data_IF_753793476236
#
_entry.id   IF_753793476236
#
_cell.length_a   1.000
_cell.length_b   1.000
_cell.length_c   1.000
_cell.angle_alpha   90.00
_cell.angle_beta   90.00
_cell.angle_gamma   90.00
#
_symmetry.space_group_name_H-M   'P 1'
#
loop_
_entity.id
_entity.type
_entity.pdbx_description
1 polymer ?
#
# COMPACT_ATOMS: atom_id res chain seq x y z
N UNK A 1 -43.35 25.21 20.07
CA UNK A 1 -43.15 25.98 18.94
C UNK A 1 -41.80 26.91 19.94
N UNK A 2 -40.36 27.17 19.76
CA UNK A 2 -39.48 27.89 19.57
C UNK A 2 -38.08 27.10 19.23
N UNK A 3 -37.87 27.49 17.51
CA UNK A 3 -36.72 27.47 16.94
C UNK A 3 -35.37 27.82 17.33
N UNK A 4 -34.42 27.24 17.67
CA UNK A 4 -32.71 27.73 17.57
C UNK A 4 -32.24 26.67 16.54
N UNK A 5 -31.70 27.37 15.39
CA UNK A 5 -30.66 26.94 14.29
C UNK A 5 -29.59 27.22 15.17
N UNK A 6 -28.51 25.96 15.17
CA UNK A 6 -27.24 26.01 15.53
C UNK A 6 -25.84 26.05 14.09
N UNK A 7 -25.11 27.07 14.14
CA UNK A 7 -24.66 26.93 12.31
C UNK A 7 -23.41 25.83 12.86
N UNK A 8 -22.91 25.80 11.46
CA UNK A 8 -22.56 24.82 11.24
C UNK A 8 -20.68 25.57 10.60
N UNK A 9 -19.71 25.37 11.43
CA UNK A 9 -18.29 25.95 11.42
C UNK A 9 -17.40 25.01 10.22
N UNK A 10 -17.71 25.82 9.18
CA UNK A 10 -16.18 25.21 8.16
C UNK A 10 -15.10 24.88 8.79
N UNK A 11 -14.39 23.85 8.91
CA UNK A 11 -12.63 23.46 8.95
C UNK A 11 -12.47 22.69 8.08
N UNK A 12 -11.45 23.76 7.27
CA UNK A 12 -10.78 23.19 6.25
C UNK A 12 -9.58 22.57 6.70
N UNK A 13 -9.69 21.47 6.17
CA UNK A 13 -8.39 20.39 6.16
C UNK A 13 -7.33 20.47 5.51
N UNK A 14 -6.55 21.04 5.44
CA UNK A 14 -5.17 20.98 4.39
C UNK A 14 -4.34 19.57 4.36
N UNK A 15 -4.27 19.09 3.31
CA UNK A 15 -3.25 17.73 3.68
C UNK A 15 -2.36 18.23 2.49
N UNK A 16 -1.33 18.17 3.00
CA UNK A 16 0.04 18.09 1.87
C UNK A 16 0.02 16.91 1.04
N UNK A 17 0.45 16.78 0.00
CA UNK A 17 0.95 16.36 -1.26
C UNK A 17 2.19 15.79 -0.97
N UNK A 18 2.54 14.58 -0.90
CA UNK A 18 3.89 13.99 -1.08
C UNK A 18 4.28 13.64 -2.43
N UNK A 19 4.53 14.03 -3.41
CA UNK A 19 5.04 13.11 -4.27
C UNK A 19 6.03 12.10 -4.33
N UNK A 20 5.52 11.44 -5.20
CA UNK A 20 7.20 9.87 -4.99
C UNK A 20 7.71 10.28 -6.72
N UNK A 21 9.07 10.48 -6.04
CA UNK A 21 10.07 10.19 -7.07
C UNK A 21 10.39 9.08 -7.80
N UNK A 22 10.60 9.32 -9.18
CA UNK A 22 11.51 8.15 -9.93
C UNK A 22 11.39 6.50 -9.67
N UNK A 23 11.27 5.96 -10.69
CA UNK A 23 11.37 5.28 -10.85
C UNK A 23 11.99 4.40 -12.28
N UNK A 24 13.33 4.49 -12.68
CA UNK A 24 13.92 3.65 -13.69
C UNK A 24 12.75 2.46 -14.57
N UNK A 25 12.75 2.85 -15.64
CA UNK A 25 11.52 2.40 -16.86
C UNK A 25 13.14 1.11 -17.32
N UNK A 26 13.11 0.01 -16.33
CA UNK A 26 13.68 -1.03 -17.57
C UNK A 26 12.84 -2.16 -18.46
N UNK A 27 13.21 -1.78 -19.76
CA UNK A 27 12.00 -2.96 -20.83
C UNK A 27 12.13 -4.42 -20.45
N UNK A 28 11.13 -4.02 -20.24
CA UNK A 28 10.45 -6.22 -20.34
C UNK A 28 9.59 -6.34 -21.50
N UNK A 29 10.48 -6.87 -22.32
CA UNK A 29 9.59 -7.57 -23.93
C UNK A 29 8.98 -8.63 -23.61
N UNK A 30 7.49 -9.06 -23.74
CA UNK A 30 7.13 -10.08 -23.82
C UNK A 30 5.77 -9.71 -24.39
N UNK A 31 5.09 -10.54 -25.14
CA UNK A 31 4.10 -9.80 -26.22
C UNK A 31 2.93 -10.37 -25.95
N UNK A 32 1.78 -9.18 -26.38
CA UNK A 32 0.98 -9.19 -26.22
C UNK A 32 -0.15 -10.19 -27.14
N UNK A 33 -0.83 -10.38 -27.20
CA UNK A 33 -2.10 -11.71 -27.62
C UNK A 33 -3.00 -10.72 -28.58
N UNK A 34 -2.75 -10.97 -29.25
CA UNK A 34 -3.72 -10.51 -30.73
C UNK A 34 -4.99 -10.61 -30.54
N UNK A 35 -6.53 -10.07 -30.23
CA UNK A 35 -7.41 -10.32 -30.84
C UNK A 35 -7.96 -10.38 -32.06
N UNK A 36 -8.06 -11.11 -32.98
CA UNK A 36 -8.98 -11.67 -34.37
C UNK A 36 -8.87 -10.45 -35.26
N UNK A 37 -8.15 -10.09 -35.93
CA UNK A 37 -8.45 -9.64 -37.09
C UNK A 37 -8.75 -10.95 -38.10
N UNK A 38 -10.53 -10.46 -39.05
CA UNK A 38 -10.71 -11.44 -40.05
C UNK A 38 -10.12 -11.09 -41.07
N UNK A 39 -9.32 -12.36 -41.61
CA UNK A 39 -8.37 -12.63 -42.63
C UNK A 39 -9.42 -12.29 -44.16
N UNK A 40 -8.70 -11.18 -44.94
CA UNK A 40 -8.91 -11.26 -46.11
C UNK A 40 -7.47 -11.05 -46.62
N UNK A 41 -7.25 -12.30 -47.76
CA UNK A 41 -6.70 -12.74 -47.99
C UNK A 41 -6.09 -12.08 -49.51
N UNK A 42 -5.19 -11.13 -49.74
CA UNK A 42 -4.66 -10.14 -51.03
C UNK A 42 -4.05 -10.71 -51.70
N UNK A 43 -3.87 -11.79 -52.41
CA UNK A 43 -2.93 -12.41 -53.64
C UNK A 43 -2.93 -11.30 -54.35
N UNK A 44 -1.93 -10.63 -55.08
CA UNK A 44 -1.84 -9.91 -56.24
C UNK A 44 -2.18 -10.62 -57.81
N UNK A 45 -2.93 -10.39 -58.62
CA UNK A 45 -3.47 -10.47 -59.77
C UNK A 45 -2.84 -9.56 -60.54
N UNK A 46 -1.59 -9.90 -61.70
CA UNK A 46 -1.14 -9.39 -62.20
C UNK A 46 -1.65 -8.28 -63.17
N UNK A 47 -1.80 -6.88 -62.90
CA UNK A 47 -2.79 -5.99 -63.58
C UNK A 47 -1.77 -5.82 -65.38
N UNK A 48 -2.46 -6.37 -66.69
CA UNK A 48 -2.38 -6.07 -67.81
C UNK A 48 -2.71 -4.69 -67.99
N UNK A 49 -2.02 -3.99 -69.29
CA UNK A 49 -2.05 -2.48 -69.75
C UNK A 49 -3.46 -2.29 -70.47
N UNK A 50 -3.12 -1.03 -70.30
CA UNK A 50 -3.88 -0.14 -71.09
C UNK A 50 -5.75 -0.66 -71.62
N UNK A 51 -6.79 -0.58 -70.78
CA UNK A 51 -7.74 0.32 -71.46
C UNK A 51 -8.12 1.42 -71.07
N UNK A 52 -7.70 2.42 -72.22
CA UNK A 52 -8.72 4.03 -71.70
C UNK A 52 -10.41 3.84 -71.19
N UNK A 53 -10.43 4.08 -70.13
CA UNK A 53 -11.70 4.40 -68.96
C UNK A 53 -12.21 5.72 -69.92
N UNK A 54 -13.22 5.44 -71.08
CA UNK A 54 -14.43 6.39 -71.31
C UNK A 54 -15.25 6.34 -70.03
N UNK A 55 -15.25 7.44 -69.40
CA UNK A 55 -16.40 7.58 -68.76
C UNK A 55 -17.52 7.66 -69.29
N UNK A 56 -18.19 6.24 -68.96
CA UNK A 56 -19.80 6.34 -69.09
C UNK A 56 -20.87 7.74 -68.83
N UNK A 57 -20.65 8.04 -70.24
CA UNK A 57 -21.61 8.99 -70.01
C UNK A 57 -22.93 8.92 -69.73
N UNK A 58 -23.59 9.90 -68.52
CA UNK A 58 -25.13 10.26 -68.16
C UNK A 58 -25.83 9.78 -69.37
N UNK A 59 -26.69 9.04 -69.59
CA UNK A 59 -27.42 8.68 -70.66
C UNK A 59 -28.50 9.73 -70.28
N UNK A 60 -28.82 10.79 -70.60
CA UNK A 60 -29.85 11.50 -70.49
C UNK A 60 -30.89 11.09 -71.89
N UNK A 61 -31.30 9.96 -71.07
CA UNK A 61 -32.51 9.15 -72.28
C UNK A 61 -33.47 10.35 -72.79
N UNK A 62 -33.13 10.11 -74.26
CA UNK A 62 -34.27 11.37 -74.78
C UNK A 62 -35.29 10.20 -75.15
N UNK A 63 -36.55 10.49 -74.26
CA UNK A 63 -37.78 9.60 -74.29
C UNK A 63 -38.64 10.29 -74.90
N UNK A 64 -38.33 10.02 -76.54
CA UNK A 64 -39.14 10.42 -77.69
C UNK A 64 -39.67 8.28 -78.11
N UNK A 65 -41.30 8.47 -77.47
CA UNK A 65 -42.07 8.34 -78.52
C UNK A 65 -43.67 8.43 -77.56
N UNK A 66 -44.51 9.09 -78.21
CA UNK A 66 -46.19 8.68 -78.26
C UNK A 66 -47.08 8.77 -77.20
N UNK A 67 -48.55 9.27 -76.66
CA UNK A 67 -49.01 9.96 -77.49
C UNK A 67 -49.43 11.48 -76.40
N UNK A 68 -50.39 12.53 -77.04
CA UNK A 68 -50.38 13.64 -76.83
C UNK A 68 -50.78 14.09 -74.97
N UNK A 69 -51.73 12.88 -74.44
CA UNK A 69 -51.95 13.32 -73.49
C UNK A 69 -50.96 13.09 -71.77
N UNK A 70 -49.87 12.29 -72.62
CA UNK A 70 -48.88 12.32 -71.95
C UNK A 70 -47.82 13.66 -71.75
N UNK A 71 -48.13 14.72 -72.97
CA UNK A 71 -47.57 15.97 -73.14
C UNK A 71 -47.73 16.84 -71.85
N UNK A 72 -49.25 17.11 -71.27
CA UNK A 72 -49.06 17.98 -69.81
C UNK A 72 -48.60 17.22 -68.49
N UNK A 73 -48.83 16.01 -68.46
CA UNK A 73 -47.89 15.28 -67.55
C UNK A 73 -46.50 14.97 -67.55
N UNK A 74 -45.98 15.16 -68.70
CA UNK A 74 -44.64 15.45 -68.90
C UNK A 74 -43.93 16.86 -68.97
N UNK A 75 -44.78 17.94 -69.06
CA UNK A 75 -44.39 19.53 -68.10
C UNK A 75 -44.36 19.12 -67.27
N UNK A 76 -45.42 18.76 -66.79
CA UNK A 76 -45.90 18.68 -64.94
C UNK A 76 -44.43 17.76 -64.45
N UNK A 77 -44.37 16.72 -64.77
CA UNK A 77 -42.72 16.09 -64.44
C UNK A 77 -41.44 16.63 -64.68
N UNK A 78 -41.73 17.62 -65.37
CA UNK A 78 -40.59 18.40 -66.06
C UNK A 78 -39.78 19.89 -65.04
N UNK A 79 -41.42 19.63 -65.15
CA UNK A 79 -41.50 20.98 -63.87
C UNK A 79 -40.96 20.47 -62.34
N UNK A 80 -41.94 18.98 -62.21
CA UNK A 80 -41.34 18.88 -61.01
C UNK A 80 -40.24 18.12 -60.57
N UNK A 81 -39.50 18.07 -62.18
CA UNK A 81 -37.77 17.61 -62.29
C UNK A 81 -37.18 19.06 -61.93
N UNK A 82 -37.21 19.88 -62.94
CA UNK A 82 -36.82 21.20 -63.25
C UNK A 82 -36.68 21.25 -61.36
N UNK A 83 -38.17 21.55 -60.35
CA UNK A 83 -37.79 21.54 -59.03
C UNK A 83 -37.42 20.70 -57.94
N UNK A 84 -36.88 19.57 -58.59
CA UNK A 84 -35.90 18.89 -57.91
C UNK A 84 -34.71 18.90 -58.06
N UNK A 85 -34.50 18.94 -59.35
CA UNK A 85 -33.00 19.35 -59.54
C UNK A 85 -32.58 20.93 -58.89
N UNK A 86 -32.95 22.16 -58.56
CA UNK A 86 -33.37 23.18 -57.62
C UNK A 86 -33.12 23.03 -56.65
N UNK A 87 -33.97 22.02 -55.96
CA UNK A 87 -33.85 21.85 -54.56
C UNK A 87 -32.32 20.51 -53.96
N UNK A 88 -32.44 19.81 -55.34
CA UNK A 88 -31.23 18.93 -54.56
C UNK A 88 -30.22 19.38 -55.70
N UNK A 89 -29.86 20.45 -56.29
CA UNK A 89 -29.40 20.50 -57.24
C UNK A 89 -28.13 20.58 -56.16
N UNK A 90 -26.71 20.09 -56.84
CA UNK A 90 -25.65 19.07 -56.71
C UNK A 90 -24.36 20.55 -55.57
N UNK A 91 -24.24 20.70 -54.54
CA UNK A 91 -23.94 21.37 -54.21
C UNK A 91 -22.29 21.48 -55.07
N UNK A 92 -22.04 21.38 -56.35
CA UNK A 92 -21.33 21.48 -57.50
C UNK A 92 -21.67 23.21 -57.55
N UNK A 93 -22.43 24.20 -56.57
CA UNK A 93 -21.78 25.51 -56.98
C UNK A 93 -20.22 25.48 -57.18
N UNK A 94 -19.23 25.57 -58.35
CA UNK A 94 -17.83 26.01 -57.57
C UNK A 94 -17.19 27.15 -57.26
N UNK A 95 -17.03 26.45 -56.17
CA UNK A 95 -17.06 27.34 -54.78
C UNK A 95 -15.88 28.13 -55.03
N UNK A 96 -15.95 29.26 -55.48
CA UNK A 96 -15.43 30.47 -55.99
C UNK A 96 -14.01 30.14 -54.74
N UNK A 97 -12.89 30.06 -55.31
CA UNK A 97 -11.67 29.69 -55.24
C UNK A 97 -11.23 30.70 -53.70
N UNK A 98 -11.81 29.55 -52.51
CA UNK A 98 -11.49 29.65 -51.12
C UNK A 98 -10.26 29.43 -50.89
N UNK A 99 -8.77 30.19 -49.99
CA UNK A 99 -7.96 29.77 -49.39
C UNK A 99 -8.19 28.87 -49.25
N UNK A 100 -7.43 27.50 -49.44
CA UNK A 100 -7.42 26.24 -49.08
C UNK A 100 -6.63 26.22 -47.69
N UNK A 101 -7.49 25.61 -46.33
CA UNK A 101 -6.82 25.69 -45.52
C UNK A 101 -5.58 24.96 -45.06
N UNK A 102 -4.85 24.48 -43.95
CA UNK A 102 -3.74 23.67 -43.53
C UNK A 102 -3.90 22.59 -44.02
N UNK A 103 -5.11 21.68 -43.96
CA UNK A 103 -5.70 20.31 -43.42
C UNK A 103 -6.04 19.99 -45.24
N UNK A 104 -6.35 21.07 -46.61
CA UNK A 104 -6.50 20.96 -47.29
C UNK A 104 -5.66 20.71 -48.78
N UNK A 105 -4.54 21.72 -47.99
CA UNK A 105 -3.74 22.05 -49.49
C UNK A 105 -3.08 20.85 -50.23
N UNK A 106 -2.93 19.22 -49.79
CA UNK A 106 -2.59 18.68 -50.90
C UNK A 106 -3.96 17.61 -51.37
N UNK A 107 -4.67 17.70 -50.76
CA UNK A 107 -6.12 16.92 -51.21
C UNK A 107 -7.17 17.41 -52.22
N UNK A 108 -6.69 17.07 -53.44
CA UNK A 108 -7.82 17.54 -54.40
C UNK A 108 -9.45 17.07 -54.40
N UNK A 109 -9.76 16.64 -53.28
CA UNK A 109 -10.79 16.37 -52.63
C UNK A 109 -11.82 17.61 -52.86
N UNK A 110 -13.67 17.54 -52.42
CA UNK A 110 -14.48 18.44 -52.55
C UNK A 110 -14.51 18.69 -50.46
N UNK A 111 -14.29 17.66 -50.06
CA UNK A 111 -13.97 18.15 -48.60
C UNK A 111 -12.88 19.11 -48.10
N UNK A 112 -11.78 18.92 -48.62
CA UNK A 112 -10.69 20.15 -48.63
C UNK A 112 -10.91 21.79 -48.90
N UNK A 113 -11.62 21.67 -49.84
CA UNK A 113 -12.39 22.99 -49.94
C UNK A 113 -12.70 23.70 -49.12
N UNK A 114 -13.58 23.35 -47.72
CA UNK A 114 -14.01 23.95 -46.18
C UNK A 114 -12.50 24.80 -45.44
N UNK A 115 -13.21 26.39 -44.89
CA UNK A 115 -12.63 26.57 -44.52
C UNK A 115 -12.04 25.66 -43.38
N UNK A 116 -10.86 25.51 -42.57
CA UNK A 116 -10.59 25.27 -41.22
C UNK A 116 -10.79 26.02 -40.37
N UNK A 117 -11.43 24.86 -39.54
CA UNK A 117 -12.02 25.37 -38.55
C UNK A 117 -11.04 25.45 -36.66
N UNK A 118 -9.89 26.13 -37.26
CA UNK A 118 -8.54 26.30 -35.96
C UNK A 118 -9.05 26.91 -34.89
N UNK A 119 -10.43 27.56 -34.67
CA UNK A 119 -10.21 28.61 -33.60
C UNK A 119 -10.60 28.01 -32.34
N UNK A 120 -10.28 28.30 -31.77
CA UNK A 120 -10.04 27.48 -30.10
C UNK A 120 -11.27 28.06 -29.28
N UNK A 121 -12.57 27.58 -29.55
CA UNK A 121 -13.60 27.89 -28.49
C UNK A 121 -13.50 27.95 -27.38
N UNK A 122 -12.40 27.32 -26.54
CA UNK A 122 -12.57 27.14 -25.01
C UNK A 122 -13.33 25.87 -24.69
N UNK A 123 -14.22 25.56 -25.76
CA UNK A 123 -15.02 24.21 -25.58
C UNK A 123 -14.57 22.86 -24.96
N UNK A 124 -12.99 23.02 -24.98
CA UNK A 124 -12.58 21.45 -24.94
C UNK A 124 -11.70 22.05 -23.69
N UNK A 125 -11.24 20.65 -22.74
CA UNK A 125 -10.26 20.87 -21.92
C UNK A 125 -8.83 19.86 -22.07
N UNK A 126 -7.48 20.20 -21.59
CA UNK A 126 -6.51 19.00 -22.00
C UNK A 126 -6.54 17.94 -21.61
N UNK A 127 -6.02 16.68 -22.28
CA UNK A 127 -6.09 15.34 -22.00
C UNK A 127 -5.40 15.42 -20.82
N UNK A 128 -4.71 16.04 -19.89
CA UNK A 128 -4.50 15.64 -18.66
C UNK A 128 -5.85 16.30 -17.99
N UNK A 129 -6.49 17.43 -18.04
CA UNK A 129 -7.28 18.01 -17.30
C UNK A 129 -8.81 16.76 -17.95
N UNK A 130 -8.53 16.51 -18.73
CA UNK A 130 -9.70 14.92 -18.58
C UNK A 130 -9.59 13.67 -18.11
N UNK A 131 -7.95 13.29 -17.68
CA UNK A 131 -7.48 12.26 -16.78
C UNK A 131 -8.27 12.72 -15.29
N UNK A 132 -8.14 13.85 -14.62
CA UNK A 132 -8.19 14.50 -13.78
C UNK A 132 -9.95 14.09 -13.34
N UNK A 133 -10.72 14.53 -14.48
CA UNK A 133 -11.97 14.76 -14.67
C UNK A 133 -12.50 13.19 -14.75
N UNK A 134 -12.12 11.86 -15.16
CA UNK A 134 -11.76 10.70 -15.18
C UNK A 134 -11.80 10.10 -13.87
N UNK A 135 -10.93 10.10 -12.91
CA UNK A 135 -10.67 10.62 -12.03
C UNK A 135 -11.83 10.60 -10.59
N UNK A 136 -11.89 11.84 -10.87
CA UNK A 136 -13.32 12.53 -10.47
C UNK A 136 -14.21 11.65 -10.68
N UNK A 137 -14.78 11.08 -11.91
CA UNK A 137 -15.98 10.39 -11.69
C UNK A 137 -16.07 9.02 -11.71
N UNK A 138 -14.91 8.00 -11.16
CA UNK A 138 -14.16 6.71 -10.67
C UNK A 138 -14.57 7.19 -8.92
N UNK A 139 -14.08 8.38 -8.32
CA UNK A 139 -14.27 8.58 -7.44
C UNK A 139 -15.92 8.87 -6.61
N UNK A 140 -16.32 9.48 -7.90
CA UNK A 140 -18.42 9.89 -7.52
C UNK A 140 -19.01 8.35 -7.65
N UNK A 141 -18.22 7.17 -8.73
CA UNK A 141 -19.07 6.25 -8.70
C UNK A 141 -18.89 5.36 -7.26
N UNK A 142 -17.63 5.27 -6.88
CA UNK A 142 -17.41 4.55 -5.57
C UNK A 142 -18.11 5.56 -4.11
N UNK A 143 -18.48 6.81 -4.35
CA UNK A 143 -19.22 7.17 -3.33
C UNK A 143 -20.65 7.02 -3.41
N UNK A 144 -20.96 6.38 -4.53
CA UNK A 144 -22.57 6.06 -4.86
C UNK A 144 -22.10 4.60 -4.21
N UNK A 145 -21.47 3.58 -4.52
CA UNK A 145 -21.59 2.43 -3.93
C UNK A 145 -21.55 2.56 -2.17
N UNK A 146 -21.25 3.55 -2.09
CA UNK A 146 -20.38 3.16 -0.77
C UNK A 146 -22.16 4.01 0.21
N UNK A 147 -22.50 4.64 -0.85
CA UNK A 147 -24.07 5.69 -0.18
C UNK A 147 -25.19 4.89 -0.24
N UNK A 148 -25.26 3.92 -1.39
CA UNK A 148 -26.57 2.71 -1.58
C UNK A 148 -26.04 1.55 -1.77
N UNK A 149 -25.01 1.09 -1.90
CA UNK A 149 -24.51 -0.45 -2.30
C UNK A 149 -24.32 -0.96 -0.94
N UNK A 150 -23.17 -0.30 -0.28
CA UNK A 150 -22.72 -0.34 1.40
C UNK A 150 -23.50 -1.03 2.22
N UNK A 151 -24.37 -0.32 2.92
CA UNK A 151 -25.51 -0.88 3.26
C UNK A 151 -26.06 -1.38 3.03
N UNK A 152 -26.53 -2.21 2.37
CA UNK A 152 -27.44 -3.39 1.95
C UNK A 152 -26.75 -4.24 2.38
N UNK A 153 -25.07 -4.51 2.59
CA UNK A 153 -24.75 -5.64 3.06
C UNK A 153 -24.61 -5.68 4.40
N UNK A 154 -24.86 -4.54 5.37
CA UNK A 154 -25.35 -5.23 6.62
C UNK A 154 -26.33 -5.89 6.87
N UNK A 155 -27.35 -6.11 5.71
CA UNK A 155 -28.28 -7.54 5.61
C UNK A 155 -28.02 -8.29 6.10
N UNK A 156 -26.15 -8.84 5.22
CA UNK A 156 -25.51 -10.12 4.75
C UNK A 156 -24.92 -10.57 5.87
N UNK A 157 -24.21 -9.46 6.72
CA UNK A 157 -23.24 -9.90 7.90
C UNK A 157 -23.98 -11.17 8.84
N UNK A 158 -22.55 -12.32 8.87
CA UNK A 158 -23.06 -12.64 10.15
C UNK A 158 -22.04 -12.24 11.41
N UNK A 159 -22.42 -12.67 12.67
CA UNK A 159 -21.61 -11.79 13.83
C UNK A 159 -20.98 -12.81 14.29
N UNK A 160 -19.91 -12.55 15.08
CA UNK A 160 -18.60 -13.61 14.62
C UNK A 160 -18.71 -14.19 16.09
N UNK A 161 -18.76 -15.18 16.02
CA UNK A 161 -18.67 -16.39 16.83
C UNK A 161 -17.43 -16.76 17.50
N UNK A 162 -16.73 -17.00 18.32
CA UNK A 162 -15.65 -17.76 18.99
C UNK A 162 -15.99 -19.17 18.64
N UNK A 163 -14.16 -19.98 18.08
CA UNK A 163 -14.77 -21.60 17.60
C UNK A 163 -15.26 -22.07 19.11
N UNK A 164 -15.24 -23.18 19.25
CA UNK A 164 -15.29 -24.26 20.12
C UNK A 164 -14.66 -24.60 20.76
N UNK A 165 -14.68 -25.53 21.57
CA UNK A 165 -13.35 -26.15 22.33
C UNK A 165 -12.99 -27.54 21.28
N UNK A 166 -14.26 -28.10 20.37
CA UNK A 166 -14.01 -29.25 19.33
C UNK A 166 -12.77 -28.61 18.26
N UNK A 167 -13.21 -27.15 17.91
CA UNK A 167 -12.72 -26.95 16.96
C UNK A 167 -11.03 -26.52 17.18
N UNK A 168 -10.29 -27.69 17.16
CA UNK A 168 -9.24 -27.46 18.03
C UNK A 168 -7.91 -26.79 16.91
N UNK A 169 -8.52 -27.42 15.41
CA UNK A 169 -7.30 -27.12 14.29
C UNK A 169 -7.25 -26.02 13.53
N UNK A 170 -6.46 -25.35 12.99
CA UNK A 170 -6.40 -23.79 12.76
C UNK A 170 -5.87 -23.83 11.40
N UNK A 171 -6.75 -23.68 9.95
CA UNK A 171 -6.29 -24.01 8.82
C UNK A 171 -5.79 -22.57 8.42
N UNK A 172 -5.07 -22.30 7.12
CA UNK A 172 -4.94 -21.55 6.91
C UNK A 172 -4.70 -21.63 5.35
N UNK A 173 -5.57 -20.81 4.66
CA UNK A 173 -5.29 -20.63 3.01
C UNK A 173 -4.86 -19.58 2.23
N UNK A 174 -4.18 -19.09 1.65
CA UNK A 174 -4.28 -17.96 0.78
C UNK A 174 -4.46 -18.27 -0.53
N UNK A 175 -5.41 -16.86 -1.12
CA UNK A 175 -5.72 -16.29 -2.42
C UNK A 175 -4.97 -14.71 -3.01
N UNK A 176 -5.31 -15.50 -4.00
CA UNK A 176 -4.32 -13.90 -5.09
C UNK A 176 -5.83 -13.37 -5.90
N UNK A 177 -6.63 -13.67 -5.26
CA UNK A 177 -8.16 -12.82 -5.90
C UNK A 177 -7.48 -12.30 -7.86
N UNK A 178 -7.94 -13.68 -8.19
CA UNK A 178 -8.07 -13.51 -10.01
C UNK A 178 -6.87 -14.08 -10.27
N UNK A 179 -5.61 -13.82 -9.37
CA UNK A 179 -4.29 -14.71 -9.97
C UNK A 179 -4.62 -15.70 -9.98
N UNK A 180 -3.47 -17.01 -10.75
CA UNK A 180 -3.56 -17.97 -10.91
C UNK A 180 -2.02 -17.83 -10.22
N UNK A 181 -1.60 -18.46 -8.92
CA UNK A 181 -0.69 -18.16 -8.24
C UNK A 181 0.15 -19.74 -7.95
N UNK A 182 1.36 -20.49 -8.04
CA UNK A 182 1.39 -22.16 -7.32
C UNK A 182 1.00 -22.29 -6.22
N UNK A 183 1.66 -20.86 -5.45
CA UNK A 183 1.29 -20.92 -3.78
C UNK A 183 -0.07 -20.80 -3.02
N UNK A 184 -1.16 -20.56 -3.94
CA UNK A 184 -2.49 -20.62 -3.81
C UNK A 184 -2.69 -22.19 -3.25
N UNK A 185 -2.41 -23.19 -3.87
CA UNK A 185 -2.49 -24.59 -3.54
C UNK A 185 -2.34 -24.95 -2.13
N UNK A 186 -1.01 -24.34 -1.48
CA UNK A 186 -0.45 -24.56 0.00
C UNK A 186 -1.93 -24.14 1.15
N UNK A 187 -1.57 -25.38 1.79
CA UNK A 187 -2.23 -25.26 3.09
C UNK A 187 -1.61 -25.45 4.20
N UNK A 188 -1.79 -25.08 5.44
CA UNK A 188 -1.27 -25.03 6.60
C UNK A 188 -2.20 -25.40 7.96
N UNK A 189 -1.48 -25.90 8.71
CA UNK A 189 -2.10 -26.24 9.69
C UNK A 189 -1.30 -26.20 11.09
N UNK A 190 -2.67 -25.45 12.16
CA UNK A 190 -1.97 -24.87 13.40
C UNK A 190 -2.54 -25.54 14.65
N UNK A 191 -2.14 -26.23 15.33
CA UNK A 191 -2.94 -26.50 16.47
C UNK A 191 -2.06 -26.75 17.71
N UNK A 192 -2.87 -26.27 19.02
CA UNK A 192 -1.40 -26.45 20.09
C UNK A 192 -1.61 -28.02 20.66
N UNK A 193 -0.64 -28.54 21.43
CA UNK A 193 -0.41 -29.87 21.91
C UNK A 193 -1.31 -29.77 23.24
N UNK A 194 -1.27 -28.59 23.97
CA UNK A 194 -2.47 -28.53 24.83
C UNK A 194 -3.84 -29.23 24.91
N UNK A 195 -4.22 -28.18 23.80
CA UNK A 195 -5.78 -28.27 23.88
C UNK A 195 -6.22 -29.64 23.14
N UNK A 196 -5.59 -30.64 22.86
CA UNK A 196 -5.85 -32.01 22.70
C UNK A 196 -5.93 -32.55 24.37
N UNK A 197 -5.37 -32.33 25.15
CA UNK A 197 -5.28 -32.98 26.19
C UNK A 197 -6.75 -32.74 27.34
N UNK A 198 -7.87 -32.71 27.91
CA UNK A 198 -8.00 -33.95 28.10
C UNK A 198 -8.12 -35.40 27.26
N UNK A 199 -9.38 -34.57 25.79
CA UNK A 199 -10.05 -35.40 25.52
C UNK A 199 -9.50 -36.76 24.70
N UNK A 200 -8.67 -35.97 23.65
CA UNK A 200 -7.46 -36.78 22.89
C UNK A 200 -6.47 -37.72 23.45
N UNK A 201 -5.67 -37.15 24.31
CA UNK A 201 -4.57 -37.88 24.87
C UNK A 201 -4.36 -37.40 26.18
N UNK A 202 -3.41 -38.19 26.31
CA UNK A 202 -2.58 -38.41 28.09
C UNK A 202 -1.84 -37.86 28.19
N UNK A 203 -0.81 -37.26 28.90
CA UNK A 203 0.35 -36.37 28.76
C UNK A 203 1.26 -36.95 29.05
N UNK A 204 1.53 -38.28 28.72
CA UNK A 204 2.82 -39.61 28.45
C UNK A 204 2.96 -39.53 26.65
N UNK A 205 1.51 -39.71 26.78
CA UNK A 205 0.81 -39.54 24.63
C UNK A 205 1.05 -38.18 24.41
N UNK A 206 1.23 -36.90 24.86
CA UNK A 206 1.50 -35.65 24.29
C UNK A 206 3.25 -35.44 24.44
N UNK A 207 3.80 -35.90 24.85
CA UNK A 207 5.22 -36.24 24.98
C UNK A 207 5.64 -36.85 24.13
N UNK A 208 5.08 -38.06 23.59
CA UNK A 208 5.06 -39.21 22.68
C UNK A 208 4.64 -38.34 21.21
N UNK A 209 3.69 -37.61 21.32
CA UNK A 209 3.45 -36.64 20.32
C UNK A 209 4.51 -35.56 19.54
N UNK A 210 5.18 -35.22 20.58
CA UNK A 210 6.31 -33.73 20.75
C UNK A 210 7.14 -34.47 19.86
N UNK A 211 7.54 -35.62 20.38
CA UNK A 211 9.05 -36.70 20.17
C UNK A 211 8.41 -36.65 18.72
N UNK A 212 7.44 -37.33 18.13
CA UNK A 212 6.93 -38.20 16.69
C UNK A 212 6.99 -36.70 15.74
N UNK A 213 6.56 -35.30 16.20
CA UNK A 213 6.59 -34.26 15.60
C UNK A 213 7.71 -34.07 14.89
N UNK A 214 8.40 -33.54 16.00
CA UNK A 214 10.27 -32.87 15.86
C UNK A 214 10.22 -31.92 15.39
N UNK A 215 10.66 -31.44 15.05
CA UNK A 215 11.08 -29.82 14.45
C UNK A 215 9.81 -28.48 14.02
N UNK A 216 8.57 -29.49 13.35
CA UNK A 216 7.55 -29.17 13.40
C UNK A 216 6.40 -28.66 14.57
N UNK A 217 7.04 -28.88 15.84
CA UNK A 217 7.19 -28.41 17.28
C UNK A 217 7.47 -26.89 17.73
N UNK A 218 6.69 -25.97 17.93
CA UNK A 218 7.77 -24.57 18.94
C UNK A 218 7.19 -24.95 20.46
N UNK A 219 8.39 -25.05 21.24
CA UNK A 219 8.56 -25.37 21.92
C UNK A 219 7.95 -23.87 23.13
N UNK A 220 8.46 -22.39 22.57
CA UNK A 220 7.90 -21.31 23.68
C UNK A 220 6.36 -21.00 23.08
N UNK A 221 5.85 -21.39 22.15
CA UNK A 221 4.41 -21.08 22.10
C UNK A 221 3.48 -22.37 22.16
N UNK A 222 4.06 -23.22 22.27
CA UNK A 222 3.52 -24.99 22.44
C UNK A 222 2.55 -25.25 21.11
N UNK A 223 3.03 -24.90 19.87
CA UNK A 223 2.08 -24.72 18.69
C UNK A 223 2.82 -25.97 17.95
N UNK A 224 1.64 -27.12 17.37
CA UNK A 224 2.74 -27.61 15.91
C UNK A 224 2.25 -26.80 14.95
N UNK A 225 2.72 -26.99 14.07
CA UNK A 225 2.90 -26.19 12.44
C UNK A 225 3.48 -27.20 11.71
N UNK A 226 2.21 -27.58 10.37
CA UNK A 226 2.81 -28.55 9.42
C UNK A 226 1.85 -27.62 7.89
N UNK A 227 2.65 -27.74 7.27
CA UNK A 227 1.74 -27.55 5.77
C UNK A 227 1.98 -28.37 4.50
N UNK A 228 1.21 -28.68 3.68
CA UNK A 228 1.04 -29.33 2.40
C UNK A 228 0.57 -28.48 1.51
N UNK A 229 1.86 -28.67 0.22
CA UNK A 229 1.68 -28.15 -1.24
C UNK A 229 1.93 -29.55 -1.78
N UNK A 230 1.30 -30.29 -1.41
CA UNK A 230 2.09 -31.84 -2.73
C UNK A 230 0.86 -32.10 -3.72
N UNK A 231 0.04 -31.65 -3.71
CA UNK A 231 -1.79 -31.88 -4.43
C UNK A 231 -1.72 -30.25 -5.38
N UNK A 232 -2.04 -30.35 -6.50
CA UNK A 232 -2.76 -29.11 -6.90
C UNK A 232 -3.91 -28.24 -6.31
N UNK A 233 -4.64 -29.33 -5.74
CA UNK A 233 -6.39 -28.42 -4.90
C UNK A 233 -5.67 -28.14 -3.38
N UNK A 234 -6.48 -27.18 -3.20
CA UNK A 234 -6.24 -26.98 -1.69
C UNK A 234 -7.18 -27.75 -1.22
N UNK A 235 -7.84 -28.38 -1.38
CA UNK A 235 -9.33 -29.30 -0.73
C UNK A 235 -8.22 -30.55 -0.76
N UNK A 236 -7.43 -31.00 -1.33
CA UNK A 236 -6.40 -32.28 -1.16
C UNK A 236 -5.81 -32.09 -0.42
N UNK A 237 -4.83 -30.81 -0.33
CA UNK A 237 -3.88 -30.62 0.49
C UNK A 237 -4.48 -30.92 1.95
N UNK A 238 -5.80 -30.12 2.03
CA UNK A 238 -6.63 -29.90 3.49
C UNK A 238 -6.92 -31.01 4.10
N UNK A 239 -6.92 -31.97 3.23
CA UNK A 239 -7.56 -33.84 3.74
C UNK A 239 -6.56 -34.46 3.86
N UNK A 240 -5.01 -34.33 3.25
CA UNK A 240 -4.26 -35.10 3.27
C UNK A 240 -3.68 -34.70 4.66
N UNK A 241 -3.69 -33.23 5.28
CA UNK A 241 -3.25 -32.68 6.26
C UNK A 241 -4.08 -33.03 7.90
N UNK A 242 -5.44 -33.09 7.68
CA UNK A 242 -6.04 -33.95 8.23
C UNK A 242 -5.81 -35.24 8.63
N UNK A 243 -6.14 -35.93 7.55
CA UNK A 243 -5.53 -37.65 7.86
C UNK A 243 -4.09 -37.48 8.32
N UNK A 244 -3.22 -37.00 8.35
CA UNK A 244 -1.59 -36.96 8.82
C UNK A 244 -1.90 -36.90 10.35
N UNK A 245 -2.83 -35.18 10.83
CA UNK A 245 -2.96 -35.10 11.92
C UNK A 245 -3.44 -36.78 13.25
N UNK A 246 -4.73 -36.73 12.05
CA UNK A 246 -5.22 -38.31 12.67
C UNK A 246 -4.08 -39.33 12.71
N UNK A 247 -3.56 -39.62 11.97
CA UNK A 247 -2.51 -40.62 11.96
C UNK A 247 -1.51 -40.30 13.30
N UNK A 248 -0.66 -38.82 13.21
CA UNK A 248 0.14 -38.92 14.45
C UNK A 248 -1.04 -38.81 15.95
N UNK A 249 -2.08 -38.54 15.90
CA UNK A 249 -2.64 -39.06 17.28
C UNK A 249 -2.65 -40.68 17.23
N UNK A 250 -2.92 -41.45 16.34
CA UNK A 250 -3.13 -42.56 16.46
C UNK A 250 -1.92 -43.49 17.18
N UNK A 251 -0.19 -42.60 16.21
CA UNK A 251 0.79 -43.13 16.43
C UNK A 251 1.15 -42.72 18.05
N UNK A 252 0.59 -41.74 18.41
CA UNK A 252 1.07 -40.94 19.97
C UNK A 252 -0.08 -42.00 20.78
N UNK A 253 -0.99 -42.49 20.73
CA UNK A 253 -2.00 -43.78 21.57
C UNK A 253 -1.21 -45.03 21.32
N UNK A 254 -1.12 -45.78 20.39
CA UNK A 254 -0.87 -46.68 20.03
C UNK A 254 0.78 -47.83 19.63
N UNK A 255 1.52 -46.75 19.67
CA UNK A 255 2.81 -46.51 19.46
C UNK A 255 3.85 -46.64 20.55
N UNK A 256 4.69 -47.01 20.31
CA UNK A 256 6.12 -46.91 22.08
C UNK A 256 6.01 -45.48 22.39
N UNK A 257 6.23 -45.68 23.92
CA UNK A 257 6.39 -44.37 24.74
C UNK A 257 7.41 -43.63 24.42
N UNK A 258 8.26 -43.85 23.57
CA UNK A 258 9.58 -43.29 23.37
C UNK A 258 10.19 -42.63 25.15
N UNK A 259 9.89 -43.00 25.81
CA UNK A 259 10.24 -42.45 27.51
C UNK A 259 11.91 -42.35 27.85
N UNK A 260 12.79 -43.26 27.25
CA UNK A 260 13.69 -43.24 27.29
C UNK A 260 14.52 -41.94 26.31
N UNK A 261 14.01 -41.64 25.36
CA UNK A 261 14.06 -40.68 24.59
C UNK A 261 13.91 -39.16 24.91
N UNK A 262 14.79 -38.02 25.31
CA UNK A 262 14.52 -36.63 25.83
C UNK A 262 13.92 -35.95 24.75
N UNK A 263 13.06 -34.74 24.99
CA UNK A 263 12.54 -33.90 23.90
C UNK A 263 13.30 -33.38 23.46
N UNK A 264 13.77 -33.17 21.86
CA UNK A 264 14.87 -32.43 21.50
C UNK A 264 13.61 -31.45 20.79
N UNK A 265 14.96 -30.34 21.58
CA UNK A 265 14.59 -28.79 21.29
C UNK A 265 15.61 -27.96 20.20
N UNK A 266 16.87 -28.37 19.68
CA UNK A 266 17.86 -28.02 19.37
C UNK A 266 17.55 -27.16 18.08
N UNK A 267 16.15 -27.30 17.11
CA UNK A 267 15.95 -27.06 16.40
C UNK A 267 15.38 -25.45 16.39
N UNK A 268 14.63 -25.19 17.54
CA UNK A 268 14.05 -23.79 18.03
C UNK A 268 15.00 -22.95 18.58
N UNK A 269 15.58 -21.77 17.92
CA UNK A 269 16.19 -20.93 18.69
C UNK A 269 15.38 -20.00 19.57
N UNK A 270 15.34 -19.79 20.74
CA UNK A 270 14.51 -19.32 21.85
C UNK A 270 15.09 -17.33 20.84
N UNK A 271 13.98 -17.15 21.07
CA UNK A 271 14.33 -15.59 21.07
C UNK A 271 14.28 -14.89 22.49
N UNK A 272 15.66 -14.51 22.74
CA UNK A 272 15.65 -13.54 23.92
C UNK A 272 14.91 -13.08 24.61
N UNK A 273 13.96 -13.01 25.64
CA UNK A 273 12.87 -12.13 25.75
C UNK A 273 13.46 -10.67 26.20
N UNK A 274 12.78 -10.00 25.36
CA UNK A 274 12.67 -8.71 25.51
C UNK A 274 13.17 -8.12 26.87
N UNK A 275 14.07 -7.24 27.13
CA UNK A 275 14.42 -6.44 28.26
C UNK A 275 13.32 -5.70 28.96
N UNK A 276 12.64 -6.44 30.14
CA UNK A 276 11.37 -5.76 30.77
C UNK A 276 12.22 -4.33 31.60
N UNK A 277 11.19 -3.14 32.16
CA UNK A 277 11.71 -2.30 32.90
C UNK A 277 11.66 -3.10 33.98
N UNK A 278 12.48 -3.16 34.79
CA UNK A 278 12.71 -3.22 35.99
C UNK A 278 11.74 -3.07 37.16
N UNK A 279 11.05 -4.00 37.48
CA UNK A 279 9.70 -3.40 38.39
C UNK A 279 10.22 -2.70 39.62
N UNK A 280 11.49 -2.92 40.15
CA UNK A 280 11.60 -2.25 41.37
C UNK A 280 12.38 -0.58 41.23
N UNK A 281 12.25 -0.09 39.70
CA UNK A 281 12.46 1.39 39.22
C UNK A 281 11.46 2.04 39.08
N UNK A 282 10.19 0.79 39.51
CA UNK A 282 8.98 2.06 39.06
C UNK A 282 8.66 2.59 40.55
N UNK A 283 8.75 4.00 40.55
CA UNK A 283 8.42 4.96 41.47
C UNK A 283 6.97 5.07 42.33
N UNK A 284 7.27 3.85 42.87
CA UNK A 284 6.03 4.10 44.23
C UNK A 284 5.94 4.70 45.25
N UNK A 285 5.02 5.21 45.70
CA UNK A 285 4.90 5.95 47.19
C UNK A 285 5.97 5.47 47.85
N UNK A 286 6.14 4.57 47.97
CA UNK A 286 7.04 4.03 49.39
C UNK A 286 8.28 3.99 48.57
N UNK A 287 8.54 3.99 47.72
CA UNK A 287 10.31 4.37 47.08
C UNK A 287 10.29 5.48 47.19
N UNK A 288 9.40 6.61 46.20
CA UNK A 288 9.72 7.74 46.44
C UNK A 288 10.40 8.28 48.31
N UNK A 289 9.21 7.67 48.53
CA UNK A 289 9.63 7.90 50.24
C UNK A 289 11.25 7.32 50.65
N UNK A 290 11.49 5.92 50.87
CA UNK A 290 13.13 5.61 50.50
C UNK A 290 14.20 6.54 49.79
N UNK A 291 13.83 6.69 48.68
CA UNK A 291 14.53 7.78 48.07
C UNK A 291 15.34 9.21 48.74
N UNK A 292 13.78 9.65 48.91
CA UNK A 292 14.02 10.66 49.96
C UNK A 292 14.67 10.68 51.13
N UNK A 293 14.40 9.92 51.98
CA UNK A 293 15.20 9.35 53.28
C UNK A 293 16.77 9.10 52.73
N UNK A 294 17.25 8.11 51.55
CA UNK A 294 18.20 7.92 51.23
C UNK A 294 19.28 9.32 51.05
N UNK A 295 18.50 10.74 50.35
CA UNK A 295 18.70 11.22 49.83
C UNK A 295 19.33 12.61 51.43
N UNK A 296 18.55 12.59 52.29
CA UNK A 296 18.34 13.07 53.50
C UNK A 296 19.86 12.47 54.01
N UNK A 297 19.96 11.18 53.94
CA UNK A 297 21.23 10.71 54.84
C UNK A 297 22.79 10.96 54.24
N UNK A 298 22.30 10.99 52.90
CA UNK A 298 23.54 11.26 51.94
C UNK A 298 23.92 12.83 52.43
N UNK A 299 22.81 13.67 52.39
CA UNK A 299 23.38 14.75 52.67
C UNK A 299 24.12 14.74 54.17
N UNK A 300 23.52 14.73 55.41
CA UNK A 300 23.91 14.40 56.51
C UNK A 300 25.78 13.72 56.33
N UNK A 301 25.62 12.70 55.78
CA UNK A 301 26.64 12.42 56.03
C UNK A 301 27.74 13.18 54.86
N UNK A 302 27.29 14.00 53.58
CA UNK A 302 28.39 14.97 52.90
C UNK A 302 28.74 16.00 53.83
N UNK A 303 27.58 16.57 54.91
CA UNK A 303 28.11 17.62 55.85
C UNK A 303 28.93 17.57 56.84
N UNK A 304 29.18 16.21 57.39
CA UNK A 304 29.82 15.29 58.53
C UNK A 304 31.17 15.31 57.96
N UNK A 305 31.82 14.30 56.77
CA UNK A 305 33.10 14.49 56.37
C UNK A 305 33.54 15.74 55.65
N UNK A 306 34.31 16.35 55.75
CA UNK A 306 35.63 17.33 55.17
C UNK A 306 35.15 17.16 53.58
N UNK A 307 34.67 17.70 52.79
CA UNK A 307 34.85 17.95 51.50
C UNK A 307 35.92 18.23 50.72
N UNK A 308 36.99 17.16 49.98
CA UNK A 308 38.13 17.52 49.84
C UNK A 308 37.92 17.91 48.47
N UNK A 309 38.42 19.15 48.12
CA UNK A 309 38.72 20.10 46.46
C UNK A 309 40.17 19.52 46.49
N UNK A 310 39.83 18.79 45.22
CA UNK A 310 41.25 18.11 44.83
C UNK A 310 41.74 19.10 44.18
N UNK A 311 41.19 20.52 43.63
CA UNK A 311 41.87 21.39 42.98
C UNK A 311 42.55 22.85 44.11
N UNK A 312 42.09 22.63 44.68
CA UNK A 312 42.50 23.49 46.25
C UNK A 312 43.81 22.74 46.80
N UNK A 313 43.45 21.51 47.08
CA UNK A 313 44.41 20.48 47.65
C UNK A 313 45.68 20.14 46.32
N UNK A 314 45.63 20.24 45.23
CA UNK A 314 46.94 20.36 44.42
C UNK A 314 47.38 21.75 44.18
N UNK A 315 46.41 22.86 44.46
CA UNK A 315 46.90 24.06 44.45
C UNK A 315 47.66 24.61 45.92
N UNK A 316 47.49 23.70 47.11
CA UNK A 316 48.13 23.62 48.62
C UNK A 316 49.44 23.11 47.98
N UNK A 317 49.47 21.92 47.42
CA UNK A 317 50.87 21.28 47.43
C UNK A 317 51.55 22.05 46.15
N UNK A 318 51.43 22.11 45.00
CA UNK A 318 52.11 23.06 43.92
C UNK A 318 52.56 24.24 45.15
N UNK A 319 52.23 24.64 45.95
CA UNK A 319 52.86 25.83 46.77
C UNK A 319 53.27 25.73 47.68
N UNK A 320 53.05 24.01 48.52
CA UNK A 320 54.09 23.76 49.35
C UNK A 320 55.41 22.47 49.24
N UNK A 321 55.33 22.19 47.83
CA UNK A 321 56.23 20.98 47.39
C UNK A 321 57.11 21.47 46.59
N UNK A 322 58.67 22.54 46.74
CA UNK A 322 59.50 23.53 45.89
C UNK A 322 59.97 22.81 44.46
N UNK A 323 59.58 20.80 44.52
CA UNK A 323 59.63 20.11 43.27
C UNK A 323 58.80 20.08 42.50
N UNK A 324 57.38 20.77 42.73
CA UNK A 324 56.33 20.85 41.75
C UNK A 324 56.05 22.28 41.39
N UNK A 325 56.64 23.31 42.40
CA UNK A 325 56.34 24.63 42.01
C UNK A 325 57.31 25.26 40.87
N UNK A 326 58.90 24.37 40.59
CA UNK A 326 60.26 24.45 40.25
C UNK A 326 60.52 24.01 38.91
N UNK A 327 59.03 23.31 38.43
CA UNK A 327 59.15 23.41 36.82
C UNK A 327 58.95 24.67 35.59
N UNK A 328 60.39 25.00 35.94
CA UNK A 328 60.20 26.63 35.71
C UNK A 328 60.53 26.74 34.33
N UNK A 329 59.99 27.76 33.77
CA UNK A 329 60.09 28.06 31.91
C UNK A 329 61.24 27.82 31.75
N UNK A 330 61.81 26.78 30.68
CA UNK A 330 62.72 26.90 29.86
C UNK A 330 62.74 27.89 28.80
N UNK A 331 63.59 29.13 28.75
CA UNK A 331 64.09 29.58 27.93
C UNK A 331 63.45 30.65 27.49
N UNK A 332 63.75 32.08 27.06
CA UNK A 332 64.01 32.77 26.30
C UNK A 332 65.23 32.31 25.55
N UNK A 333 64.69 31.91 23.85
CA UNK A 333 65.39 31.37 22.93
C UNK A 333 64.00 31.54 21.96
N UNK A 334 64.28 32.32 20.64
CA UNK A 334 63.08 32.07 19.79
C UNK A 334 63.15 31.05 18.86
N UNK A 335 62.28 30.00 19.41
CA UNK A 335 61.66 29.00 18.83
C UNK A 335 60.42 27.96 19.52
N UNK A 336 59.35 28.10 18.61
CA UNK A 336 58.52 27.24 18.96
C UNK A 336 57.61 26.89 20.32
N UNK A 337 56.62 27.29 20.47
CA UNK A 337 55.68 26.58 21.74
C UNK A 337 55.04 25.04 20.65
N UNK A 338 56.25 23.94 21.79
CA UNK A 338 55.26 22.57 21.77
C UNK A 338 54.10 22.48 22.57
N UNK A 339 52.94 22.81 22.07
CA UNK A 339 51.99 22.50 22.89
C UNK A 339 52.01 20.96 23.41
N UNK A 340 52.40 20.85 24.58
CA UNK A 340 52.17 19.48 25.26
C UNK A 340 50.42 19.23 25.52
N UNK A 341 50.11 18.74 24.54
CA UNK A 341 48.66 18.32 23.91
C UNK A 341 48.22 17.03 25.27
N UNK A 342 47.74 17.76 26.57
CA UNK A 342 47.03 16.61 27.37
C UNK A 342 46.32 16.68 26.55
N UNK A 343 45.91 14.80 25.84
CA UNK A 343 44.87 14.55 25.61
C UNK A 343 43.85 14.11 26.74
N UNK A 344 43.33 15.55 27.14
CA UNK A 344 41.96 14.99 27.97
C UNK A 344 40.99 14.13 26.91
N UNK A 345 40.83 12.40 26.96
CA UNK A 345 39.71 11.92 26.23
C UNK A 345 38.72 12.51 26.66
N UNK A 346 38.17 13.45 25.51
CA UNK A 346 36.49 14.11 25.45
C UNK A 346 35.58 12.31 25.67
N UNK A 347 35.41 12.15 27.05
CA UNK A 347 34.81 11.12 26.90
C UNK A 347 33.64 11.28 26.49
N UNK A 348 32.69 10.38 25.70
CA UNK A 348 31.50 11.04 24.78
C UNK A 348 30.78 12.00 25.37
N UNK A 349 30.08 12.82 24.10
CA UNK A 349 28.90 13.55 24.06
C UNK A 349 28.27 13.89 25.09
N UNK A 350 28.10 14.82 26.57
CA UNK A 350 26.94 15.25 27.20
C UNK A 350 25.54 14.99 25.53
N UNK A 351 25.15 14.30 25.79
CA UNK A 351 23.52 14.98 24.93
C UNK A 351 23.23 16.43 25.39
N UNK A 352 22.97 17.09 23.84
CA UNK A 352 23.09 18.38 24.18
C UNK A 352 21.07 18.61 25.20
N UNK A 353 21.51 19.01 26.22
CA UNK A 353 20.21 19.43 26.96
C UNK A 353 19.61 20.83 26.24
N UNK A 354 18.40 20.28 25.57
CA UNK A 354 17.71 21.32 24.59
C UNK A 354 16.58 22.07 25.92
N UNK A 355 17.12 23.13 25.87
CA UNK A 355 17.08 24.22 26.80
C UNK A 355 14.97 24.48 26.48
N UNK A 356 14.67 24.03 27.61
CA UNK A 356 13.29 24.18 27.61
C UNK A 356 12.62 25.75 28.42
N UNK A 357 12.52 26.27 27.77
CA UNK A 357 12.13 27.96 27.63
C UNK A 357 11.09 27.27 28.75
N UNK A 358 10.48 28.57 29.47
CA UNK A 358 9.16 27.97 30.03
C UNK A 358 8.39 29.52 29.60
N UNK A 359 7.94 28.57 28.92
CA UNK A 359 6.66 29.59 28.32
C UNK A 359 5.27 28.58 28.76
N UNK A 360 4.65 29.23 29.81
CA UNK A 360 3.62 29.15 30.87
C UNK A 360 2.40 28.62 29.37
N UNK A 361 1.87 27.48 29.62
CA UNK A 361 0.90 26.86 28.59
C UNK A 361 -0.05 25.89 29.38
N UNK A 362 -0.75 26.46 30.18
CA UNK A 362 -1.80 24.99 30.90
C UNK A 362 -2.67 24.10 29.72
N UNK A 363 -2.26 23.25 29.79
CA UNK A 363 -2.78 22.05 29.17
C UNK A 363 -3.29 20.95 30.14
N UNK A 364 -4.62 21.01 30.16
CA UNK A 364 -5.46 19.97 30.51
C UNK A 364 -5.19 18.75 30.06
N UNK A 365 -4.44 17.18 30.69
CA UNK A 365 -5.02 16.15 30.65
C UNK A 365 -5.84 15.60 31.33
N UNK A 366 -6.93 15.78 30.92
CA UNK A 366 -8.31 14.71 31.19
C UNK A 366 -8.50 13.95 29.95
N UNK A 367 -8.38 12.30 30.52
CA UNK A 367 -8.49 11.70 29.82
C UNK A 367 -8.69 10.26 30.09
N UNK A 368 -9.84 9.62 31.47
CA UNK A 368 -9.95 8.85 32.47
C UNK A 368 -10.14 7.78 32.05
N UNK A 369 -9.97 6.31 32.54
CA UNK A 369 -10.05 4.94 32.37
C UNK A 369 -11.73 5.11 31.34
N UNK A 370 -11.63 4.41 30.48
CA UNK A 370 -12.70 4.04 29.77
C UNK A 370 -12.88 2.88 30.13
N UNK A 371 -13.18 1.87 31.08
CA UNK A 371 -13.49 0.79 31.92
C UNK A 371 -14.34 0.40 33.03
N UNK A 372 -15.58 0.38 32.30
CA UNK A 372 -17.19 0.23 33.02
C UNK A 372 -18.37 1.43 32.14
N UNK A 373 -18.85 0.76 31.77
CA UNK A 373 -20.21 0.99 31.38
C UNK A 373 -20.18 0.02 29.36
N UNK A 374 -20.45 -0.92 30.10
CA UNK A 374 -21.20 -1.88 28.55
C UNK A 374 -22.02 -2.99 29.52
N UNK A 375 -23.15 -2.27 30.62
CA UNK A 375 -24.39 -2.87 30.37
C UNK A 375 -25.18 -2.39 30.28
N UNK A 376 -26.64 -2.93 29.76
CA UNK A 376 -27.93 -1.77 29.02
C UNK A 376 -27.04 -1.27 27.66
N UNK A 377 -27.21 -1.93 26.41
CA UNK A 377 -28.21 -1.36 25.40
C UNK A 377 -28.24 -2.83 24.33
#
# INVERSE_FOLDING_TARGET
>A
MATSARSLSRLASSVKRQTPSGQNLTRCSCPIAWQSHRRFSATPAPFHRKSKATDPLLDSGNFADIPEMQKVMRHELQRAFNSIDERDAPLDTEMRRVKVGFWGDADPDEYAKTPDDDNFKDDTITSMAHAELEQHRELREYARIIAWDMPSLTALAKPFHLPQQDQILRFRYTTYMGENHPAESKVVVEFCSKDLRPTYLTEAQRITLLKIVGPRYNPDKDTIRMSCEKFPTRAQNKRYLGDLVQSLITEAKEGDSFADIPLDLRHHKPRKPPLNFPSRWNMTKKRAEELAEERKEREIALQKLPVVDGNEAIAIAVRSLPGLSQASPRGVGAGQKEAVGVRVQRGRNPLRQRSISPQAGICSCMYGNISSLLREF
#
